data_IF_307601981683
#
_entry.id   IF_307601981683
#
_cell.length_a   1.000
_cell.length_b   1.000
_cell.length_c   1.000
_cell.angle_alpha   90.00
_cell.angle_beta   90.00
_cell.angle_gamma   90.00
#
_symmetry.space_group_name_H-M   'P 1'
#
loop_
_entity.id
_entity.type
_entity.pdbx_description
1 polymer ?
#
# COMPACT_ATOMS: atom_id res chain seq x y z
N UNK A 1 -17.25 -2.53 -7.01
CA UNK A 1 -16.89 -1.26 -6.46
C UNK A 1 -17.28 -1.35 -4.72
N UNK A 2 -17.05 -0.62 -3.61
CA UNK A 2 -17.40 -0.45 -2.43
C UNK A 2 -18.33 0.44 -1.95
N UNK A 3 -19.50 0.29 -2.59
CA UNK A 3 -20.61 1.08 -2.77
C UNK A 3 -21.97 0.97 -1.31
N UNK A 4 -21.75 -0.34 -1.19
CA UNK A 4 -22.38 -1.31 -0.05
C UNK A 4 -22.72 0.09 0.90
N UNK A 5 -23.94 0.60 1.62
CA UNK A 5 -24.29 0.84 2.45
C UNK A 5 -23.80 1.04 3.85
N UNK A 6 -23.26 -0.49 4.26
CA UNK A 6 -22.62 -0.91 5.44
C UNK A 6 -21.15 -0.13 5.36
N UNK A 7 -20.32 -0.63 4.32
CA UNK A 7 -19.16 -0.04 3.81
C UNK A 7 -19.13 1.39 3.82
N UNK A 8 -20.16 2.09 3.25
CA UNK A 8 -20.17 3.39 3.77
C UNK A 8 -20.37 3.98 5.02
N UNK A 9 -21.29 3.19 5.56
CA UNK A 9 -21.36 3.64 7.48
C UNK A 9 -19.73 3.79 8.13
N UNK A 10 -19.10 2.06 7.73
CA UNK A 10 -18.47 1.84 7.97
C UNK A 10 -16.97 3.28 8.30
N UNK A 11 -16.87 3.34 7.05
CA UNK A 11 -15.53 4.12 6.74
C UNK A 11 -16.19 5.40 7.50
N UNK A 12 -17.21 5.95 7.57
CA UNK A 12 -17.83 7.40 8.43
C UNK A 12 -17.36 7.54 10.12
N UNK A 13 -18.22 5.94 10.30
CA UNK A 13 -17.65 5.67 11.33
C UNK A 13 -15.89 5.91 12.18
N UNK A 14 -15.43 5.44 11.08
CA UNK A 14 -13.87 5.38 11.43
C UNK A 14 -13.22 6.81 11.26
N UNK A 15 -13.83 7.81 10.93
CA UNK A 15 -13.42 9.12 9.58
C UNK A 15 -13.20 9.23 8.79
N UNK A 16 -13.24 8.04 7.80
CA UNK A 16 -12.71 8.30 6.69
C UNK A 16 -13.92 9.03 5.54
N UNK A 17 -13.76 9.77 4.67
CA UNK A 17 -14.43 10.18 3.43
C UNK A 17 -14.50 9.30 2.24
N UNK A 18 -15.54 8.67 2.37
CA UNK A 18 -15.73 7.39 1.18
C UNK A 18 -15.74 8.22 -0.46
N UNK A 19 -14.63 7.94 -0.90
CA UNK A 19 -14.59 8.89 -2.53
C UNK A 19 -14.45 7.23 -3.31
N UNK A 20 -15.49 7.67 -4.09
CA UNK A 20 -15.21 6.71 -5.62
C UNK A 20 -15.28 7.35 -6.43
N UNK A 21 -13.63 6.27 -7.62
CA UNK A 21 -13.42 6.97 -9.00
C UNK A 21 -14.69 6.95 -9.55
N UNK A 22 -14.63 7.42 -10.89
CA UNK A 22 -15.65 7.62 -11.88
C UNK A 22 -15.30 6.17 -12.44
N UNK A 23 -16.05 5.42 -13.12
CA UNK A 23 -15.87 4.56 -13.93
C UNK A 23 -14.93 5.08 -15.19
N UNK A 24 -13.97 4.41 -16.04
CA UNK A 24 -13.08 4.53 -17.13
C UNK A 24 -12.24 5.70 -16.57
N UNK A 25 -11.96 6.22 -15.22
CA UNK A 25 -10.78 6.73 -14.46
C UNK A 25 -9.80 6.41 -14.31
N UNK A 26 -8.77 5.68 -15.20
CA UNK A 26 -7.67 5.06 -14.48
C UNK A 26 -6.41 5.14 -13.67
N UNK A 27 -6.49 6.70 -13.44
CA UNK A 27 -5.06 7.19 -13.38
C UNK A 27 -5.35 7.14 -11.76
N UNK A 28 -6.96 7.47 -11.24
CA UNK A 28 -6.90 7.69 -9.68
C UNK A 28 -6.37 6.53 -9.03
N UNK A 29 -6.67 5.48 -9.92
CA UNK A 29 -5.77 4.00 -8.70
C UNK A 29 -4.19 3.41 -8.72
N UNK A 30 -3.40 4.52 -9.48
CA UNK A 30 -2.76 4.66 -10.51
C UNK A 30 -1.18 4.24 -9.29
N UNK A 31 -1.59 4.47 -8.45
CA UNK A 31 -1.31 4.56 -6.83
C UNK A 31 -1.03 2.87 -6.40
N UNK A 32 -2.38 2.63 -6.48
CA UNK A 32 -3.04 1.33 -5.98
C UNK A 32 -2.03 0.62 -6.98
N UNK A 33 -1.99 0.39 -8.19
CA UNK A 33 -1.68 -0.28 -9.49
C UNK A 33 -0.25 -0.59 -9.05
N UNK A 34 0.58 0.55 -9.02
CA UNK A 34 1.87 0.83 -8.92
C UNK A 34 2.16 -0.16 -7.80
N UNK A 35 1.86 -0.06 -6.71
CA UNK A 35 1.88 -0.83 -5.53
C UNK A 35 1.74 -2.11 -5.84
N UNK A 36 0.87 -2.52 -6.35
CA UNK A 36 0.53 -4.49 -6.20
C UNK A 36 1.19 -4.75 -7.54
N UNK A 37 1.78 -3.58 -8.62
CA UNK A 37 2.74 -4.15 -10.01
C UNK A 37 4.42 -4.74 -9.12
N UNK A 38 4.66 -3.54 -7.92
CA UNK A 38 6.23 -4.01 -6.85
C UNK A 38 5.88 -5.03 -6.64
N UNK A 39 4.78 -5.42 -5.46
CA UNK A 39 4.62 -6.28 -4.92
C UNK A 39 4.92 -8.02 -6.13
N UNK A 40 4.00 -8.04 -6.55
CA UNK A 40 3.48 -9.02 -7.60
C UNK A 40 5.47 -9.38 -7.97
N UNK A 41 6.23 -7.95 -8.72
CA UNK A 41 7.59 -8.39 -9.32
C UNK A 41 8.67 -9.08 -8.47
N UNK A 42 8.16 -7.72 -7.65
CA UNK A 42 9.70 -8.53 -6.23
C UNK A 42 9.52 -9.54 -4.94
N UNK A 43 8.53 -9.68 -4.81
CA UNK A 43 8.32 -10.71 -4.17
C UNK A 43 7.57 -11.73 -5.13
N UNK A 44 6.43 -12.09 -5.47
CA UNK A 44 5.81 -12.88 -5.57
C UNK A 44 6.35 -13.49 -6.68
N UNK A 45 6.85 -13.21 -7.33
CA UNK A 45 7.02 -13.75 -8.78
C UNK A 45 8.25 -14.56 -8.37
N UNK A 46 9.54 -14.10 -7.16
CA UNK A 46 10.71 -14.47 -6.93
C UNK A 46 10.42 -15.56 -6.26
N UNK A 47 9.67 -15.47 -5.35
CA UNK A 47 9.59 -16.52 -4.06
C UNK A 47 8.64 -17.91 -4.50
N UNK A 48 8.77 -19.15 -4.52
CA UNK A 48 7.86 -20.00 -4.16
C UNK A 48 6.46 -19.88 -4.14
N UNK A 49 5.57 -20.25 -4.72
CA UNK A 49 4.18 -20.00 -4.42
C UNK A 49 3.10 -21.67 -5.18
N UNK A 50 3.17 -22.61 -4.05
CA UNK A 50 2.88 -23.78 -4.36
C UNK A 50 1.12 -24.07 -4.19
N UNK A 51 0.63 -23.11 -3.35
CA UNK A 51 -0.75 -22.71 -3.28
C UNK A 51 -0.91 -21.24 -2.92
N UNK A 52 -2.48 -20.57 -2.74
CA UNK A 52 -3.09 -19.36 -2.36
C UNK A 52 -2.60 -19.47 -0.28
N UNK A 53 -2.44 -20.10 0.16
CA UNK A 53 -2.16 -20.08 1.15
C UNK A 53 -1.10 -19.63 1.90
N UNK A 54 0.16 -20.81 1.35
CA UNK A 54 1.17 -20.29 0.90
C UNK A 54 2.37 -19.07 0.64
N UNK A 55 1.14 -18.25 -0.27
CA UNK A 55 1.38 -17.06 -0.78
C UNK A 55 1.42 -15.82 0.31
N UNK A 56 -0.22 -15.90 1.03
CA UNK A 56 -0.96 -15.36 2.24
C UNK A 56 0.09 -15.29 3.34
N UNK A 57 0.63 -16.39 3.80
CA UNK A 57 1.44 -16.68 5.05
C UNK A 57 2.95 -15.87 4.73
N UNK A 58 3.47 -15.95 3.69
CA UNK A 58 4.24 -14.63 3.27
C UNK A 58 4.19 -13.31 2.85
N UNK A 59 2.51 -12.69 2.96
CA UNK A 59 2.43 -11.58 2.53
C UNK A 59 3.05 -10.73 3.57
N UNK A 60 2.97 -11.22 5.28
CA UNK A 60 3.43 -10.12 6.46
C UNK A 60 5.10 -9.99 5.55
N UNK A 61 5.70 -10.54 5.76
CA UNK A 61 7.02 -10.73 5.79
C UNK A 61 7.31 -9.69 4.73
N UNK A 62 6.52 -9.78 3.39
CA UNK A 62 6.72 -9.14 2.58
C UNK A 62 6.46 -7.47 2.41
N UNK A 63 5.28 -7.39 3.20
CA UNK A 63 5.28 -6.05 3.65
C UNK A 63 5.90 -5.09 4.63
N UNK A 64 6.63 -5.97 5.78
CA UNK A 64 7.43 -5.83 6.59
C UNK A 64 8.66 -5.26 5.33
N UNK A 65 9.34 -6.23 4.75
CA UNK A 65 10.21 -5.85 3.98
C UNK A 65 9.93 -4.24 2.98
N UNK A 66 8.92 -4.24 2.40
CA UNK A 66 8.70 -3.02 1.36
C UNK A 66 8.50 -1.94 1.97
N UNK A 67 8.06 -1.98 3.78
CA UNK A 67 7.79 -0.69 4.47
C UNK A 67 9.09 -0.17 5.44
N UNK A 68 10.03 -1.76 5.32
CA UNK A 68 11.05 -1.21 6.68
C UNK A 68 12.59 -0.53 5.88
N UNK A 69 12.46 -2.02 4.53
CA UNK A 69 13.81 -2.34 4.02
C UNK A 69 13.47 -1.30 2.30
N UNK A 70 12.77 -1.90 1.78
CA UNK A 70 12.70 -1.69 -0.10
C UNK A 70 12.68 0.03 -0.03
N UNK A 71 14.22 0.53 -0.78
CA UNK A 71 14.31 1.56 -1.33
C UNK A 71 13.77 1.87 -2.70
N UNK A 72 12.86 2.76 -2.37
CA UNK A 72 12.40 4.00 -3.40
C UNK A 72 12.77 5.15 -3.51
N UNK A 73 13.22 4.76 -5.36
CA UNK A 73 13.59 6.01 -5.79
C UNK A 73 13.25 7.60 -5.44
N UNK A 74 11.38 7.60 -5.76
CA UNK A 74 10.67 8.64 -5.51
C UNK A 74 11.27 9.51 -3.88
N UNK A 75 11.58 8.22 -3.01
CA UNK A 75 11.83 8.68 -1.70
C UNK A 75 13.19 8.65 -1.24
N UNK A 76 13.63 9.12 -2.33
CA UNK A 76 15.48 9.39 -2.20
C UNK A 76 15.96 8.10 -1.82
N UNK A 77 15.92 6.81 -2.15
CA UNK A 77 16.05 5.41 -1.84
C UNK A 77 16.23 5.14 -0.46
N UNK A 78 15.43 5.81 -0.02
CA UNK A 78 14.94 5.38 1.50
C UNK A 78 13.73 4.23 1.43
N UNK A 79 13.17 3.59 2.58
CA UNK A 79 12.31 3.09 2.78
C UNK A 79 11.22 4.24 3.26
N UNK A 80 9.58 3.34 3.27
CA UNK A 80 8.09 3.84 3.51
C UNK A 80 8.68 4.45 4.98
N UNK A 81 8.91 3.78 5.61
CA UNK A 81 8.94 4.42 7.31
C UNK A 81 10.54 5.20 7.58
N UNK A 82 11.16 4.76 7.06
CA UNK A 82 12.51 5.82 6.99
C UNK A 82 11.68 7.26 6.40
N UNK A 83 10.82 7.67 5.67
CA UNK A 83 10.91 8.83 4.90
C UNK A 83 9.63 8.97 5.92
N UNK A 84 8.41 8.54 6.20
CA UNK A 84 7.78 8.87 7.60
C UNK A 84 8.43 9.59 8.74
N UNK A 85 9.26 8.80 9.36
CA UNK A 85 9.97 9.16 10.54
C UNK A 85 10.45 10.51 10.70
N UNK A 86 11.50 10.57 9.44
CA UNK A 86 12.17 11.82 8.83
C UNK A 86 11.40 13.14 8.62
N UNK A 87 10.23 12.75 8.52
CA UNK A 87 9.00 13.85 7.99
C UNK A 87 8.37 14.42 8.95
N UNK A 88 8.11 13.02 10.10
CA UNK A 88 7.26 13.74 11.20
C UNK A 88 8.11 14.16 11.96
N UNK A 89 9.76 14.07 12.16
CA UNK A 89 10.55 15.10 13.09
C UNK A 89 10.78 16.24 12.42
N UNK A 90 11.07 16.83 11.19
CA UNK A 90 11.05 17.63 10.54
C UNK A 90 9.56 18.63 10.65
N UNK A 91 8.89 17.79 11.27
CA UNK A 91 6.62 19.08 11.39
C UNK A 91 7.43 19.25 12.60
N UNK A 92 7.39 18.35 13.91
CA UNK A 92 7.38 18.47 14.60
C UNK A 92 8.97 19.39 15.89
N UNK A 93 9.82 19.48 14.99
CA UNK A 93 11.03 20.93 14.88
C UNK A 93 10.15 22.64 14.95
N UNK A 94 9.09 22.71 14.11
CA UNK A 94 8.17 23.62 13.44
C UNK A 94 7.56 23.97 15.10
#
# INVERSE_FOLDING_TARGET
>A
CYTARNTRAFARGIGLIPRTTPVSSPQSNGMAEAFVRTLKRDYVRVNPRPDAQSVIDQLPGWFAHYNEVHPHRALRYRSPREFIAQTCEALSGL
#
